data_IF_165192431482
#
_entry.id   IF_165192431482
#
_cell.length_a   1.000
_cell.length_b   1.000
_cell.length_c   1.000
_cell.angle_alpha   90.00
_cell.angle_beta   90.00
_cell.angle_gamma   90.00
#
_symmetry.space_group_name_H-M   'P 1'
#
loop_
_entity.id
_entity.type
_entity.pdbx_description
1 polymer ?
#
# COMPACT_ATOMS: atom_id res chain seq x y z
N UNK A 1 -7.36 -39.65 -24.32
CA UNK A 1 -6.85 -37.61 -24.53
C UNK A 1 -6.28 -37.60 -23.07
N UNK A 2 -5.30 -37.14 -22.79
CA UNK A 2 -4.87 -36.51 -21.66
C UNK A 2 -5.30 -35.08 -21.54
N UNK A 3 -5.97 -34.95 -20.65
CA UNK A 3 -6.18 -33.30 -19.95
C UNK A 3 -4.73 -32.79 -19.58
N UNK A 4 -4.45 -32.03 -20.17
CA UNK A 4 -3.48 -31.09 -20.01
C UNK A 4 -4.04 -30.04 -18.87
N UNK A 5 -3.41 -30.08 -17.43
CA UNK A 5 -3.74 -29.80 -16.30
C UNK A 5 -2.59 -28.29 -16.50
N UNK A 6 -3.41 -27.78 -17.19
CA UNK A 6 -2.20 -26.00 -16.51
C UNK A 6 -2.39 -26.10 -15.15
N UNK A 7 -1.36 -25.83 -14.57
CA UNK A 7 -1.40 -25.42 -13.44
C UNK A 7 -1.78 -23.86 -13.30
N UNK A 8 -2.58 -23.58 -12.47
CA UNK A 8 -3.29 -22.37 -12.05
C UNK A 8 -2.21 -21.36 -11.78
N UNK A 9 -2.13 -20.78 -12.43
CA UNK A 9 -1.17 -19.22 -11.85
C UNK A 9 -1.74 -18.06 -11.27
N UNK A 10 -1.40 -17.64 -10.57
CA UNK A 10 -1.75 -15.85 -10.04
C UNK A 10 -0.55 -14.56 -10.27
N UNK A 11 -0.81 -13.51 -10.68
CA UNK A 11 -0.14 -12.75 -10.79
C UNK A 11 -0.50 -11.89 -9.47
N UNK A 12 0.09 -11.32 -8.92
CA UNK A 12 0.03 -9.91 -7.65
C UNK A 12 0.75 -8.91 -7.71
N UNK A 13 0.52 -7.97 -7.04
CA UNK A 13 1.57 -6.58 -6.73
C UNK A 13 1.54 -6.84 -4.74
N UNK A 14 2.54 -7.43 -4.61
CA UNK A 14 2.79 -7.36 -3.05
C UNK A 14 3.46 -5.80 -2.60
N UNK A 15 2.81 -5.28 -1.66
CA UNK A 15 3.43 -4.15 -1.13
C UNK A 15 3.92 -4.73 0.45
N UNK A 16 4.92 -4.11 0.88
CA UNK A 16 5.31 -4.00 2.47
C UNK A 16 5.46 -2.67 2.73
N UNK A 17 5.08 -2.11 3.43
CA UNK A 17 5.66 -0.24 4.18
C UNK A 17 5.65 -0.04 5.09
N UNK A 18 6.72 0.95 5.74
CA UNK A 18 6.93 1.27 7.16
C UNK A 18 6.24 3.11 6.95
N UNK A 19 5.35 3.28 8.15
CA UNK A 19 5.04 4.82 8.17
C UNK A 19 6.02 5.39 9.30
N UNK A 20 6.35 6.93 8.73
CA UNK A 20 7.41 7.70 9.62
C UNK A 20 6.67 8.44 9.80
N UNK A 21 7.26 9.84 10.44
CA UNK A 21 6.42 11.16 10.86
C UNK A 21 7.07 12.42 9.70
N UNK A 22 8.29 11.74 9.35
CA UNK A 22 8.71 12.84 8.43
C UNK A 22 10.31 12.51 7.98
N UNK A 23 10.84 13.23 7.17
CA UNK A 23 12.06 12.90 6.51
C UNK A 23 12.72 13.68 7.68
N UNK A 24 13.77 13.40 8.31
CA UNK A 24 14.93 13.97 9.82
C UNK A 24 15.63 14.43 8.80
N UNK A 25 16.36 14.51 7.43
CA UNK A 25 16.88 15.47 6.45
C UNK A 25 16.12 16.67 5.51
N UNK A 26 16.40 17.26 4.99
CA UNK A 26 15.54 18.12 3.27
C UNK A 26 15.82 17.47 2.66
N UNK A 27 16.86 16.50 2.21
CA UNK A 27 17.38 16.35 0.77
C UNK A 27 17.76 14.88 0.50
N UNK A 28 16.83 13.96 0.76
CA UNK A 28 17.57 12.66 0.27
C UNK A 28 18.91 12.53 -0.54
N UNK A 29 18.47 13.28 -1.52
CA UNK A 29 19.76 12.62 -2.43
C UNK A 29 20.99 13.49 -2.03
N UNK A 30 21.43 14.31 -0.68
CA UNK A 30 22.77 14.59 -0.81
C UNK A 30 23.58 13.36 0.06
N UNK A 31 22.83 12.29 0.00
CA UNK A 31 23.06 10.97 1.25
C UNK A 31 24.24 11.12 1.94
N UNK A 32 24.23 12.03 2.40
CA UNK A 32 25.11 12.63 3.74
C UNK A 32 25.29 11.27 4.76
N UNK A 33 24.05 10.27 5.47
CA UNK A 33 24.15 9.96 6.32
C UNK A 33 25.68 9.13 6.51
N UNK A 34 25.31 7.78 7.84
CA UNK A 34 25.94 6.85 8.04
C UNK A 34 25.45 5.46 8.57
N UNK A 35 25.46 4.43 8.04
CA UNK A 35 26.11 4.51 6.15
C UNK A 35 25.16 5.19 5.58
N UNK A 36 25.96 5.86 4.40
CA UNK A 36 24.95 6.34 3.15
C UNK A 36 24.21 5.39 2.43
N UNK A 37 22.63 5.56 1.64
CA UNK A 37 22.65 4.97 0.74
C UNK A 37 22.94 4.83 -0.40
N UNK A 38 23.38 3.08 -0.81
CA UNK A 38 23.85 2.86 -1.78
C UNK A 38 23.70 3.37 -3.21
N UNK A 39 22.68 3.84 -3.57
CA UNK A 39 22.22 4.54 -4.29
C UNK A 39 20.63 5.29 -3.93
N UNK A 40 20.22 6.75 -4.24
CA UNK A 40 19.28 7.32 -4.33
C UNK A 40 18.95 8.00 -5.18
N UNK A 41 17.83 8.27 -5.50
CA UNK A 41 17.26 9.41 -6.93
C UNK A 41 15.57 9.69 -6.59
N UNK A 42 16.02 11.35 -6.75
CA UNK A 42 14.56 11.55 -6.69
C UNK A 42 13.86 11.60 -7.56
N UNK A 43 12.45 10.83 -7.87
CA UNK A 43 11.51 10.59 -8.87
C UNK A 43 10.39 11.38 -9.05
N UNK A 44 10.94 12.78 -8.54
CA UNK A 44 10.16 13.77 -8.66
C UNK A 44 9.04 13.76 -7.30
N UNK A 45 7.73 14.81 -8.14
CA UNK A 45 6.82 15.54 -7.05
C UNK A 45 5.51 14.86 -8.06
N UNK A 46 4.43 14.50 -7.43
CA UNK A 46 2.94 14.56 -8.47
C UNK A 46 1.90 14.90 -7.56
N UNK A 47 0.67 14.81 -7.75
CA UNK A 47 -0.09 15.44 -7.24
C UNK A 47 -1.08 13.95 -7.66
N UNK A 48 -1.77 13.53 -6.42
CA UNK A 48 -2.61 11.82 -6.44
C UNK A 48 -4.07 12.34 -6.04
N UNK A 49 -4.75 12.08 -6.82
CA UNK A 49 -6.54 12.14 -6.07
C UNK A 49 -7.16 11.36 -5.94
N UNK A 50 -7.46 10.72 -4.51
CA UNK A 50 -7.80 9.69 -3.87
C UNK A 50 -9.02 10.35 -3.63
N UNK A 51 -9.85 8.95 -3.84
CA UNK A 51 -11.35 9.03 -3.15
C UNK A 51 -11.50 7.84 -2.42
N UNK A 52 -11.91 7.24 -1.67
CA UNK A 52 -12.47 6.28 -0.84
C UNK A 52 -13.34 5.63 -0.51
N UNK A 53 -13.69 4.78 -0.66
CA UNK A 53 -15.19 4.09 -0.71
C UNK A 53 -15.37 3.01 0.45
N UNK A 54 -16.40 2.98 1.23
CA UNK A 54 -16.65 1.68 1.83
C UNK A 54 -18.33 2.10 2.22
N UNK A 55 -18.60 0.70 3.04
CA UNK A 55 -19.83 0.25 3.56
C UNK A 55 -19.94 1.69 4.24
N UNK A 56 -21.17 2.07 4.92
CA UNK A 56 -22.20 2.76 5.96
C UNK A 56 -21.47 2.78 7.22
N UNK A 57 -21.55 1.29 7.16
CA UNK A 57 -20.55 0.28 8.67
C UNK A 57 -19.37 -0.10 8.19
N UNK A 58 -18.65 0.81 7.64
CA UNK A 58 -17.19 0.22 6.95
C UNK A 58 -17.07 -0.95 7.55
N UNK A 59 -17.65 -2.11 6.84
CA UNK A 59 -17.65 -3.01 6.96
C UNK A 59 -15.88 -3.61 6.19
N UNK A 60 -15.41 -2.99 5.02
CA UNK A 60 -14.37 -3.18 4.30
C UNK A 60 -12.90 -2.58 4.92
N UNK A 61 -12.72 -1.84 5.82
CA UNK A 61 -11.77 -1.37 6.15
C UNK A 61 -11.48 -1.86 7.71
N UNK A 62 -12.59 -2.12 8.39
CA UNK A 62 -12.89 -3.07 9.20
C UNK A 62 -11.82 -4.60 9.33
N UNK A 63 -12.36 -5.12 7.98
CA UNK A 63 -11.40 -6.12 7.27
C UNK A 63 -10.59 -5.67 7.05
N UNK A 64 -9.71 -4.91 6.37
CA UNK A 64 -8.18 -4.46 6.04
C UNK A 64 -8.86 -4.66 4.55
N UNK A 65 -9.54 -3.78 4.22
CA UNK A 65 -9.51 -4.10 2.70
C UNK A 65 -9.92 -1.97 2.17
N UNK A 66 -9.22 -1.35 1.86
CA UNK A 66 -9.28 0.26 1.53
C UNK A 66 -9.45 -0.26 -0.06
N UNK A 67 -10.91 0.31 -0.62
CA UNK A 67 -11.04 0.52 -1.89
C UNK A 67 -11.13 2.32 -2.33
N UNK A 68 -10.85 2.32 -3.16
CA UNK A 68 -10.14 3.56 -4.08
C UNK A 68 -10.59 4.01 -5.29
N UNK A 69 -10.76 5.12 -5.83
CA UNK A 69 -10.53 5.57 -7.04
C UNK A 69 -9.07 6.44 -7.09
N UNK A 70 -8.15 6.08 -7.01
CA UNK A 70 -6.90 7.13 -7.94
C UNK A 70 -6.74 7.71 -9.00
N UNK A 71 -6.89 9.00 -8.93
CA UNK A 71 -6.47 9.06 -10.14
C UNK A 71 -7.49 9.00 -11.72
N UNK A 72 -9.03 8.72 -10.70
CA UNK A 72 -9.93 7.85 -11.54
C UNK A 72 -9.77 6.59 -12.01
N UNK A 73 -8.88 5.57 -11.66
CA UNK A 73 -8.73 4.47 -11.48
C UNK A 73 -9.07 3.83 -10.38
N UNK A 74 -10.03 2.56 -10.54
CA UNK A 74 -10.12 1.65 -9.28
C UNK A 74 -9.03 0.92 -8.91
N UNK A 75 -8.94 0.70 -7.60
CA UNK A 75 -7.37 0.54 -7.06
C UNK A 75 -7.91 -0.04 -5.36
N UNK A 76 -8.10 -1.61 -4.84
CA UNK A 76 -8.13 -2.06 -3.59
C UNK A 76 -6.63 -2.50 -2.75
N UNK A 77 -6.72 -1.82 -2.10
CA UNK A 77 -5.73 -2.45 -1.07
C UNK A 77 -6.15 -3.76 0.07
N UNK A 78 -5.42 -4.46 -0.24
CA UNK A 78 -6.13 -6.03 0.99
C UNK A 78 -4.86 -6.62 1.76
N UNK A 79 -5.49 -6.33 2.60
CA UNK A 79 -4.22 -6.27 4.29
C UNK A 79 -4.00 -7.98 4.09
N UNK A 80 -2.85 -8.24 3.95
CA UNK A 80 -2.28 -9.78 3.99
C UNK A 80 -1.79 -9.72 5.98
N UNK A 81 -1.11 -8.84 6.74
CA UNK A 81 -0.90 -8.62 7.74
C UNK A 81 -0.17 -7.13 8.14
N UNK A 82 0.62 -7.78 9.05
CA UNK A 82 1.15 -6.47 10.19
C UNK A 82 0.37 -5.32 10.99
N UNK A 83 0.65 -4.27 11.24
CA UNK A 83 0.00 -3.71 12.13
C UNK A 83 -0.38 -1.81 11.38
N UNK A 84 -0.56 -0.94 12.01
CA UNK A 84 -0.72 -0.16 11.25
C UNK A 84 0.68 0.60 10.88
N UNK A 85 1.66 0.80 11.40
CA UNK A 85 2.78 1.36 10.93
C UNK A 85 3.41 0.21 10.07
N UNK A 86 3.69 -1.09 10.43
CA UNK A 86 4.06 -1.75 9.56
C UNK A 86 3.46 -2.70 8.68
N UNK A 87 2.38 -2.31 7.89
CA UNK A 87 1.93 -3.32 6.53
C UNK A 87 2.46 -4.10 5.90
N UNK A 88 1.40 -4.68 5.65
CA UNK A 88 1.59 -6.16 4.26
C UNK A 88 0.23 -5.86 3.87
N UNK A 89 0.26 -5.81 2.44
CA UNK A 89 -0.93 -5.51 1.30
C UNK A 89 -0.53 -6.21 -0.13
N UNK A 90 -1.57 -6.66 -0.36
CA UNK A 90 -1.78 -6.98 -1.86
C UNK A 90 -2.56 -6.01 -2.41
N UNK A 91 -2.04 -5.32 -3.64
CA UNK A 91 -2.79 -4.32 -4.38
C UNK A 91 -3.31 -4.93 -5.71
N UNK A 92 -4.49 -4.58 -5.79
CA UNK A 92 -5.41 -5.54 -6.94
C UNK A 92 -6.08 -4.16 -7.47
N UNK A 93 -5.73 -3.93 -8.85
CA UNK A 93 -6.23 -2.95 -9.98
C UNK A 93 -7.56 -3.34 -10.86
N UNK A 94 -7.52 -4.76 -11.29
CA UNK A 94 -8.69 -5.89 -11.93
C UNK A 94 -9.50 -5.50 -11.13
N UNK A 95 -10.78 -4.75 -11.95
CA UNK A 95 -12.34 -4.94 -11.09
C UNK A 95 -12.88 -5.91 -11.33
N UNK A 96 -12.60 -7.21 -11.26
CA UNK A 96 -13.35 -8.22 -11.51
C UNK A 96 -12.94 -8.36 -9.89
N UNK A 97 -11.42 -9.15 -9.90
CA UNK A 97 -10.46 -8.80 -8.65
C UNK A 97 -11.50 -7.96 -7.74
N UNK A 98 -11.72 -7.19 -7.55
CA UNK A 98 -12.36 -5.96 -6.66
C UNK A 98 -13.53 -6.21 -6.17
N UNK A 99 -14.31 -6.62 -7.08
CA UNK A 99 -15.32 -7.28 -7.10
C UNK A 99 -15.83 -8.08 -5.90
N UNK A 100 -14.83 -9.31 -6.27
CA UNK A 100 -14.68 -10.91 -5.42
C UNK A 100 -14.28 -10.61 -4.06
N UNK A 101 -13.42 -9.06 -4.25
CA UNK A 101 -12.91 -8.82 -2.45
C UNK A 101 -13.66 -8.28 -1.64
N UNK A 102 -14.65 -7.46 -2.66
CA UNK A 102 -16.08 -7.22 -2.05
C UNK A 102 -17.11 -7.66 -1.27
N UNK A 103 -17.32 -8.55 -2.28
CA UNK A 103 -18.46 -9.72 -2.34
C UNK A 103 -18.18 -10.62 -1.36
N UNK A 104 -16.86 -10.80 -0.81
CA UNK A 104 -16.82 -11.81 0.67
C UNK A 104 -16.77 -10.82 1.75
N UNK A 105 -16.95 -9.41 1.98
CA UNK A 105 -16.99 -9.14 2.91
C UNK A 105 -18.38 -8.55 3.47
N UNK A 106 -18.99 -7.95 1.96
CA UNK A 106 -20.38 -7.56 1.59
C UNK A 106 -21.65 -8.34 1.93
N UNK A 107 -21.16 -9.66 1.21
CA UNK A 107 -22.18 -10.54 0.21
C UNK A 107 -22.94 -10.31 -0.99
N UNK A 108 -22.71 -8.97 -1.32
CA UNK A 108 -23.69 -7.98 -2.02
C UNK A 108 -22.43 -8.13 -3.41
N UNK A 109 -23.21 -8.17 -5.01
CA UNK A 109 -22.38 -7.71 -5.72
C UNK A 109 -22.85 -6.80 -7.24
N UNK A 110 -22.18 -5.52 -6.96
CA UNK A 110 -22.45 -4.82 -7.97
C UNK A 110 -21.37 -4.25 -8.82
N UNK A 111 -21.59 -3.50 -9.63
CA UNK A 111 -20.14 -3.27 -10.91
C UNK A 111 -19.48 -1.57 -10.57
N UNK A 112 -18.76 -1.49 -10.98
CA UNK A 112 -17.93 0.02 -10.90
C UNK A 112 -18.65 0.83 -11.18
N UNK A 113 -19.27 1.08 -12.00
CA UNK A 113 -20.43 2.12 -12.49
C UNK A 113 -21.52 2.60 -11.33
N UNK A 114 -21.95 1.56 -10.26
CA UNK A 114 -22.58 1.38 -9.31
C UNK A 114 -21.76 1.53 -7.99
N UNK A 115 -20.62 1.51 -8.24
CA UNK A 115 -19.41 2.37 -7.39
C UNK A 115 -19.07 1.16 -6.07
N UNK A 116 -19.34 0.07 -6.62
CA UNK A 116 -19.60 -1.36 -6.08
C UNK A 116 -20.58 -1.41 -5.04
N UNK A 117 -21.44 -0.31 -5.13
CA UNK A 117 -22.92 -0.38 -4.36
C UNK A 117 -22.01 0.44 -2.65
N UNK A 118 -20.97 0.77 -2.88
CA UNK A 118 -20.12 1.67 -1.85
C UNK A 118 -20.49 3.29 -1.93
N UNK A 119 -20.51 3.92 -0.25
CA UNK A 119 -20.48 5.55 -0.46
C UNK A 119 -19.28 6.23 -0.33
N UNK A 120 -18.98 6.68 -0.83
CA UNK A 120 -18.03 7.89 -0.62
C UNK A 120 -17.23 8.10 0.78
N UNK A 121 -16.65 7.92 1.38
CA UNK A 121 -15.97 7.93 3.07
C UNK A 121 -15.03 9.60 2.92
N UNK A 122 -14.61 9.29 2.25
CA UNK A 122 -13.24 10.06 1.49
C UNK A 122 -12.89 10.79 0.53
N UNK A 123 -12.87 12.09 0.40
CA UNK A 123 -11.43 12.55 -1.21
C UNK A 123 -10.43 13.89 -0.75
N UNK A 124 -9.16 13.48 -0.98
CA UNK A 124 -7.91 13.90 -0.55
C UNK A 124 -7.56 14.02 -1.80
N UNK A 125 -6.82 15.42 -2.03
CA UNK A 125 -5.63 15.37 -2.70
C UNK A 125 -4.21 15.83 -1.67
N UNK A 126 -3.00 14.42 -2.58
CA UNK A 126 -1.95 14.12 -1.92
C UNK A 126 -1.03 14.88 -2.86
N UNK A 127 0.00 16.07 -2.44
CA UNK A 127 1.19 16.19 -3.26
C UNK A 127 2.64 15.57 -2.58
N UNK A 128 2.50 13.84 -3.30
CA UNK A 128 3.70 12.97 -2.98
C UNK A 128 4.88 13.44 -3.76
N UNK A 129 5.66 13.66 -2.46
CA UNK A 129 7.59 13.50 -2.99
C UNK A 129 8.21 12.31 -3.12
N UNK A 130 8.56 11.80 -4.04
CA UNK A 130 9.14 10.36 -4.08
C UNK A 130 10.79 10.19 -4.53
N UNK A 131 11.81 9.08 -3.93
CA UNK A 131 12.86 8.90 -4.11
C UNK A 131 12.75 7.10 -4.06
N UNK A 132 13.93 6.78 -5.06
CA UNK A 132 13.93 5.22 -5.15
C UNK A 132 15.38 5.56 -4.36
N UNK A 133 15.73 4.43 -3.18
CA UNK A 133 16.81 3.69 -2.12
C UNK A 133 17.19 2.84 -2.62
N UNK A 134 18.37 2.66 -2.62
CA UNK A 134 19.05 1.22 -2.87
C UNK A 134 18.16 0.50 -4.44
N UNK A 135 17.76 1.31 -5.26
CA UNK A 135 17.08 0.93 -6.54
C UNK A 135 16.26 -0.06 -6.16
N UNK A 136 15.57 -0.19 -5.27
CA UNK A 136 14.28 -1.26 -4.69
C UNK A 136 12.98 -0.62 -3.65
N UNK A 137 13.48 0.14 -2.86
CA UNK A 137 12.99 0.93 -1.77
C UNK A 137 12.00 2.62 -2.45
N UNK A 138 11.32 2.56 -2.24
CA UNK A 138 10.72 3.84 -2.00
C UNK A 138 10.78 4.63 -1.42
N UNK A 139 11.14 5.64 -1.23
CA UNK A 139 10.28 6.58 0.15
C UNK A 139 9.38 7.60 -0.36
N UNK A 140 8.50 7.74 0.18
CA UNK A 140 7.84 8.91 -0.44
C UNK A 140 7.32 9.76 1.37
N UNK A 141 7.04 10.83 0.77
CA UNK A 141 6.47 11.71 1.59
C UNK A 141 5.31 12.94 1.08
N UNK A 142 4.48 12.40 1.66
CA UNK A 142 2.84 12.84 1.29
C UNK A 142 2.44 14.16 2.12
N UNK A 143 2.21 15.05 1.43
CA UNK A 143 0.88 16.13 2.09
C UNK A 143 0.11 15.99 1.18
N UNK A 144 -0.99 16.13 2.12
CA UNK A 144 -2.41 16.67 2.11
C UNK A 144 -2.60 17.88 1.85
N UNK A 145 -4.32 18.58 0.94
CA UNK A 145 -4.50 19.66 0.91
C UNK A 145 -5.17 20.11 2.35
N UNK A 146 -5.47 19.26 2.87
CA UNK A 146 -5.95 19.60 4.68
C UNK A 146 -4.63 19.84 5.68
N UNK A 147 -2.94 20.13 5.01
CA UNK A 147 -1.90 20.10 5.57
C UNK A 147 -1.09 18.81 6.47
N UNK A 148 -1.68 17.53 6.65
CA UNK A 148 -1.26 16.26 6.71
C UNK A 148 -0.34 15.89 6.50
N UNK A 149 0.84 15.60 7.14
CA UNK A 149 2.02 14.84 6.67
C UNK A 149 2.40 14.03 6.88
N UNK A 150 2.83 12.56 6.59
CA UNK A 150 3.49 11.33 6.72
C UNK A 150 4.42 11.15 5.49
N UNK A 151 5.02 10.46 5.98
CA UNK A 151 5.99 9.76 4.83
C UNK A 151 5.88 8.05 5.20
N UNK A 152 6.61 7.30 4.16
CA UNK A 152 6.61 5.82 4.00
C UNK A 152 7.60 5.34 3.35
N UNK A 153 8.18 4.32 3.63
CA UNK A 153 8.67 3.61 2.83
C UNK A 153 8.47 2.16 2.44
N UNK A 154 8.50 2.17 1.46
CA UNK A 154 7.93 0.72 0.46
C UNK A 154 8.68 -0.30 -0.38
N UNK A 155 8.25 -1.22 -0.28
CA UNK A 155 9.04 -2.26 -1.25
C UNK A 155 7.87 -2.91 -2.03
N UNK A 156 7.88 -2.84 -3.19
CA UNK A 156 6.86 -3.55 -4.12
C UNK A 156 7.72 -4.37 -4.80
N UNK A 157 6.57 -5.44 -4.84
CA UNK A 157 6.64 -6.54 -5.63
C UNK A 157 5.93 -6.98 -6.54
N UNK A 158 5.84 -7.11 -7.99
CA UNK A 158 5.06 -8.09 -8.56
C UNK A 158 5.80 -9.52 -9.03
N UNK A 159 4.79 -10.58 -8.38
CA UNK A 159 5.13 -11.99 -8.53
C UNK A 159 4.32 -13.17 -9.33
N UNK A 160 4.52 -14.10 -9.58
CA UNK A 160 3.64 -14.92 -10.57
C UNK A 160 3.63 -16.05 -9.15
N UNK A 161 2.65 -16.49 -8.86
CA UNK A 161 2.37 -17.58 -7.83
C UNK A 161 1.62 -18.90 -9.01
N UNK A 162 2.01 -20.18 -8.72
CA UNK A 162 1.68 -21.35 -9.16
C UNK A 162 0.90 -22.28 -8.06
N UNK A 163 -0.13 -22.48 -8.32
CA UNK A 163 -0.90 -23.17 -7.72
C UNK A 163 -0.55 -24.75 -7.32
N UNK A 164 0.79 -25.38 -6.42
CA UNK A 164 1.56 -26.05 -6.03
C UNK A 164 0.93 -27.56 -5.24
N UNK A 165 0.87 -28.77 -5.35
CA UNK A 165 0.85 -30.02 -4.38
C UNK A 165 0.91 -29.56 -2.83
N UNK A 166 2.18 -29.04 -3.02
CA UNK A 166 3.15 -28.72 -1.27
C UNK A 166 2.54 -27.64 -0.85
N UNK A 167 2.22 -26.51 -1.71
CA UNK A 167 1.91 -25.33 -1.13
C UNK A 167 1.32 -24.49 -2.03
N UNK A 168 -0.11 -24.02 -1.10
CA UNK A 168 -1.13 -23.08 -1.37
C UNK A 168 -0.24 -21.70 -2.21
N UNK A 169 -1.09 -21.10 -2.87
CA UNK A 169 -0.94 -19.64 -3.25
C UNK A 169 -0.77 -18.76 -2.26
N UNK A 170 -1.44 -18.83 -1.31
CA UNK A 170 -1.75 -18.08 0.11
C UNK A 170 -0.76 -18.52 0.89
N UNK A 171 -0.03 -19.72 1.32
CA UNK A 171 1.41 -19.66 1.79
C UNK A 171 2.23 -18.61 0.83
N UNK A 172 2.72 -19.21 -0.23
CA UNK A 172 3.43 -18.38 -0.88
C UNK A 172 3.16 -16.83 -1.27
N UNK A 173 2.30 -16.19 -1.00
CA UNK A 173 2.58 -15.08 -0.57
C UNK A 173 2.53 -14.62 0.68
N UNK A 174 2.17 -15.26 1.65
CA UNK A 174 2.57 -14.86 3.22
C UNK A 174 3.88 -14.92 3.53
N UNK A 175 4.66 -16.00 2.72
CA UNK A 175 6.23 -16.22 2.67
C UNK A 175 6.76 -14.93 2.00
N UNK A 176 6.71 -14.65 0.84
CA UNK A 176 7.24 -13.68 0.28
C UNK A 176 7.11 -12.02 0.82
N UNK A 177 5.76 -11.89 1.20
CA UNK A 177 5.77 -10.60 1.90
C UNK A 177 6.64 -10.78 3.37
N UNK A 178 6.55 -11.61 4.15
CA UNK A 178 7.61 -11.98 5.18
C UNK A 178 9.06 -11.44 4.54
N UNK A 179 9.02 -12.25 3.63
CA UNK A 179 10.85 -11.82 3.44
C UNK A 179 11.11 -10.18 2.78
N UNK A 180 9.59 -9.92 2.09
CA UNK A 180 10.03 -8.87 1.75
C UNK A 180 10.01 -7.67 3.26
N UNK A 181 9.09 -7.88 4.16
CA UNK A 181 8.96 -7.42 5.60
C UNK A 181 10.15 -7.12 6.63
N UNK A 182 11.09 -8.35 6.62
CA UNK A 182 11.95 -8.50 7.14
C UNK A 182 13.36 -7.64 6.16
N UNK A 183 13.51 -7.20 4.98
CA UNK A 183 14.11 -6.60 4.38
C UNK A 183 13.83 -5.52 4.59
N UNK A 184 12.83 -4.71 4.70
CA UNK A 184 12.75 -3.54 5.03
C UNK A 184 12.56 -3.22 6.42
N UNK A 185 12.64 -4.22 7.42
CA UNK A 185 13.00 -4.01 8.57
C UNK A 185 14.48 -3.22 8.51
N UNK A 186 15.33 -4.09 7.95
CA UNK A 186 16.81 -4.04 8.25
C UNK A 186 17.20 -2.91 7.51
N UNK A 187 16.60 -2.15 6.35
CA UNK A 187 16.97 -1.32 5.52
C UNK A 187 16.39 -0.17 6.40
N UNK A 188 15.09 -0.01 6.67
CA UNK A 188 14.63 1.30 8.47
C UNK A 188 16.11 1.39 9.20
N UNK A 189 16.08 0.33 9.71
CA UNK A 189 16.79 0.07 11.09
C UNK A 189 18.49 0.44 10.35
N UNK A 190 18.97 0.18 9.43
CA UNK A 190 20.45 0.85 8.61
C UNK A 190 20.72 1.98 8.29
N UNK A 191 19.19 3.25 7.73
CA UNK A 191 18.81 4.13 7.37
C UNK A 191 18.00 5.05 8.26
N UNK A 192 18.25 4.49 9.61
CA UNK A 192 17.42 5.23 10.64
C UNK A 192 17.77 6.83 10.30
N UNK A 193 18.98 7.00 10.12
CA UNK A 193 19.20 8.66 10.28
C UNK A 193 18.20 9.40 9.58
N UNK A 194 18.01 9.05 8.27
CA UNK A 194 16.70 9.33 7.22
C UNK A 194 15.33 10.04 7.65
N UNK A 195 14.56 9.06 9.05
CA UNK A 195 13.61 9.10 9.08
C UNK A 195 13.21 9.73 10.75
N UNK A 196 12.29 10.44 10.74
CA UNK A 196 11.91 11.17 12.42
C UNK A 196 11.29 9.99 13.04
N UNK A 197 12.23 9.88 14.27
CA UNK A 197 11.12 8.91 15.39
C UNK A 197 10.18 9.91 15.87
N UNK A 198 8.96 8.75 15.98
CA UNK A 198 7.48 9.25 16.38
C UNK A 198 6.63 8.47 15.94
N UNK A 199 5.23 8.51 16.04
CA UNK A 199 3.96 7.96 16.19
C UNK A 199 3.66 8.42 14.60
N UNK A 200 3.50 8.01 13.74
CA UNK A 200 3.51 8.53 12.41
C UNK A 200 1.80 7.46 12.23
N UNK A 201 0.71 9.48 12.24
CA UNK A 201 -0.31 9.33 11.63
C UNK A 201 -0.94 8.93 10.31
N UNK A 202 -1.65 8.26 9.84
CA UNK A 202 -1.81 7.87 8.47
C UNK A 202 -2.77 8.65 7.96
N UNK A 203 -2.76 8.96 6.17
CA UNK A 203 -3.84 9.85 5.59
C UNK A 203 -5.46 9.98 6.05
N UNK A 204 -5.82 8.35 5.82
CA UNK A 204 -7.28 9.16 6.56
C UNK A 204 -7.99 8.69 7.72
N UNK A 205 -6.43 8.44 8.57
CA UNK A 205 -6.94 8.54 10.45
C UNK A 205 -7.03 10.66 10.32
N UNK A 206 -6.21 10.84 9.64
CA UNK A 206 -6.19 12.72 10.14
C UNK A 206 -7.36 13.12 9.22
N UNK A 207 -7.72 12.94 8.07
CA UNK A 207 -9.00 13.20 7.52
C UNK A 207 -10.34 13.17 8.68
N UNK A 208 -10.39 11.74 8.74
CA UNK A 208 -11.33 11.48 9.64
C UNK A 208 -11.88 12.61 10.87
N UNK A 209 -10.42 12.78 11.76
CA UNK A 209 -9.91 13.78 12.63
C UNK A 209 -10.60 15.15 12.13
N UNK A 210 -9.95 15.45 11.08
CA UNK A 210 -10.16 17.02 10.90
C UNK A 210 -11.46 17.46 10.36
N UNK A 211 -12.18 16.33 9.55
CA UNK A 211 -13.39 17.04 9.01
C UNK A 211 -14.79 15.55 9.42
N UNK A 212 -14.67 14.67 10.57
CA UNK A 212 -15.82 13.96 11.15
C UNK A 212 -15.69 14.09 13.05
N UNK A 213 -14.80 15.20 13.27
CA UNK A 213 -15.30 15.57 14.99
C UNK A 213 -16.59 16.00 15.39
#
# INVERSE_FOLDING_TARGET
MAKNNALSTVSCILEVERKFAGLAIKDLTTNIGHPPFRSVTFCGQRTIRDTYYDTRSRLLSSAGIWVRQRDGKWEAKVKQGGDFINSRFEEVSDVHAIIEHIRKVTEVTHDERQHFGLEQMAAMCTTRRAWLANTVFSIVEDRTDFGHVVGEVELHRELIFTEGAEESVIQQKQKAAQEMDERLAEFIQQYSWAFLQGVAKGKLTAYFERYHS
#
